data_IF_537811994644
#
_entry.id   IF_537811994644
#
_cell.length_a   1.000
_cell.length_b   1.000
_cell.length_c   1.000
_cell.angle_alpha   90.00
_cell.angle_beta   90.00
_cell.angle_gamma   90.00
#
_symmetry.space_group_name_H-M   'P 1'
#
loop_
_entity.id
_entity.type
_entity.pdbx_description
1 polymer ?
#
# COMPACT_ATOMS: atom_id res chain seq x y z
N UNK A 1 -6.85 10.02 8.51
CA UNK A 1 -6.13 9.00 9.10
C UNK A 1 -6.38 7.13 9.16
N UNK A 2 -4.98 6.75 8.76
CA UNK A 2 -5.20 5.44 8.34
C UNK A 2 -5.21 4.41 9.36
N UNK A 3 -5.99 3.32 9.67
CA UNK A 3 -6.56 2.91 10.96
C UNK A 3 -5.15 1.74 11.30
N UNK A 4 -5.22 1.56 12.17
CA UNK A 4 -4.20 0.66 13.30
C UNK A 4 -4.35 -0.85 12.57
N UNK A 5 -5.33 -1.08 12.36
CA UNK A 5 -5.29 -2.38 11.38
C UNK A 5 -4.56 -2.23 9.78
N UNK A 6 -4.65 -1.65 8.96
CA UNK A 6 -4.64 -0.79 7.79
C UNK A 6 -2.48 -1.01 7.99
N UNK A 7 -2.11 0.05 8.90
CA UNK A 7 -0.90 0.11 9.47
C UNK A 7 -0.40 -1.50 9.17
N UNK A 8 -0.70 -2.26 10.53
CA UNK A 8 -0.37 -3.66 10.53
C UNK A 8 -0.37 -4.52 9.31
N UNK A 9 -1.32 -4.67 8.85
CA UNK A 9 -1.54 -5.11 7.48
C UNK A 9 -0.26 -4.90 6.61
N UNK A 10 -0.25 -3.54 6.17
CA UNK A 10 1.17 -3.00 5.35
C UNK A 10 2.54 -3.80 5.59
N UNK A 11 2.83 -3.19 7.37
CA UNK A 11 3.64 -3.82 6.99
C UNK A 11 4.19 -5.27 7.52
N UNK A 12 2.97 -6.00 7.58
CA UNK A 12 3.08 -7.37 7.43
C UNK A 12 3.54 -8.21 5.93
N UNK A 13 2.68 -7.13 5.16
CA UNK A 13 3.14 -7.74 3.72
C UNK A 13 4.53 -7.54 3.71
N UNK A 14 4.94 -6.22 4.10
CA UNK A 14 6.18 -5.93 3.90
C UNK A 14 7.38 -6.61 4.42
N UNK A 15 7.07 -7.19 5.94
CA UNK A 15 7.95 -8.53 6.27
C UNK A 15 7.90 -9.59 5.70
N UNK A 16 6.66 -9.93 5.06
CA UNK A 16 6.32 -11.71 4.32
C UNK A 16 7.41 -11.29 3.50
N UNK A 17 7.50 -9.95 2.60
CA UNK A 17 8.05 -10.06 0.94
C UNK A 17 9.76 -10.47 1.26
N UNK A 18 10.37 -9.95 2.65
CA UNK A 18 11.64 -10.35 2.53
C UNK A 18 11.84 -11.54 3.03
N UNK A 19 11.08 -12.35 2.85
CA UNK A 19 11.70 -14.29 2.77
C UNK A 19 10.62 -14.63 1.56
N UNK A 20 11.59 -16.04 1.38
CA UNK A 20 10.59 -16.41 -0.08
C UNK A 20 9.73 -16.96 0.18
N UNK A 21 9.42 -17.05 1.32
CA UNK A 21 7.71 -18.09 1.31
C UNK A 21 7.03 -17.62 2.32
N UNK A 22 6.02 -17.48 2.57
CA UNK A 22 4.78 -17.33 3.90
C UNK A 22 5.13 -18.15 4.47
N UNK A 23 5.59 -19.94 4.11
CA UNK A 23 5.45 -20.67 4.90
C UNK A 23 7.07 -20.18 5.84
N UNK A 24 8.02 -19.86 5.54
CA UNK A 24 9.52 -19.47 6.10
C UNK A 24 9.10 -17.86 6.83
N UNK A 25 8.47 -17.50 6.70
CA UNK A 25 8.22 -16.41 7.27
C UNK A 25 7.04 -16.76 8.58
N UNK A 26 6.10 -17.75 8.54
CA UNK A 26 5.56 -18.36 9.70
C UNK A 26 6.32 -19.18 10.95
N UNK A 27 7.49 -20.08 9.80
CA UNK A 27 7.81 -20.51 11.15
C UNK A 27 8.96 -19.97 11.90
N UNK A 28 9.49 -18.75 10.96
CA UNK A 28 10.37 -17.39 12.03
C UNK A 28 9.28 -17.21 13.08
N UNK A 29 8.26 -16.26 12.69
CA UNK A 29 7.36 -15.83 13.90
C UNK A 29 6.69 -16.92 14.78
N UNK A 30 6.93 -18.31 14.12
CA UNK A 30 6.31 -18.77 15.03
C UNK A 30 4.70 -19.41 15.01
N UNK A 31 3.95 -18.53 13.98
CA UNK A 31 2.97 -19.12 13.44
C UNK A 31 2.86 -19.86 12.41
N UNK A 32 0.98 -19.86 12.41
CA UNK A 32 0.43 -21.41 11.57
C UNK A 32 0.78 -20.49 9.77
N UNK A 33 1.39 -21.52 8.56
CA UNK A 33 1.00 -20.77 7.55
C UNK A 33 -0.57 -20.56 7.64
N UNK A 34 -1.59 -20.95 7.71
CA UNK A 34 -3.03 -20.50 7.50
C UNK A 34 -3.35 -19.64 8.46
N UNK A 35 -2.71 -19.18 9.36
CA UNK A 35 -2.97 -17.95 10.05
C UNK A 35 -2.79 -16.73 9.59
N UNK A 36 -1.23 -16.76 8.99
CA UNK A 36 -0.86 -15.43 8.24
C UNK A 36 -1.27 -15.27 7.06
N UNK A 37 -1.71 -16.54 6.11
CA UNK A 37 -2.38 -16.84 5.03
C UNK A 37 -4.19 -15.84 5.27
N UNK A 38 -4.07 -16.28 6.53
CA UNK A 38 -5.90 -15.09 6.71
C UNK A 38 -5.59 -13.98 6.87
N UNK A 39 -4.17 -13.18 7.39
CA UNK A 39 -3.88 -11.79 7.59
C UNK A 39 -4.14 -11.48 6.89
N UNK A 40 -2.39 -12.07 5.74
CA UNK A 40 -2.77 -11.38 4.16
C UNK A 40 -3.72 -11.36 3.83
N UNK A 41 -4.96 -12.09 3.42
CA UNK A 41 -6.25 -12.03 2.89
C UNK A 41 -7.11 -11.25 3.56
N UNK A 42 -6.66 -10.81 4.35
CA UNK A 42 -7.76 -9.49 5.28
C UNK A 42 -8.73 -10.38 5.80
N UNK A 43 -8.84 -12.05 5.92
CA UNK A 43 -10.28 -12.61 6.53
C UNK A 43 -9.87 -12.46 8.07
N UNK A 44 -8.92 -12.48 8.43
CA UNK A 44 -8.54 -12.12 9.70
C UNK A 44 -7.57 -10.57 9.90
N UNK A 45 -7.99 -9.99 11.36
CA UNK A 45 -6.84 -8.61 11.63
C UNK A 45 -5.97 -8.89 12.92
N UNK A 46 -4.84 -8.77 12.48
CA UNK A 46 -3.66 -8.51 12.98
C UNK A 46 -3.97 -8.01 14.93
N UNK A 47 -4.17 -9.00 16.17
CA UNK A 47 -4.40 -8.43 17.11
C UNK A 47 -3.07 -7.84 17.91
N UNK A 48 -3.14 -7.85 18.91
CA UNK A 48 -1.63 -6.48 19.58
C UNK A 48 -0.46 -7.58 19.91
N UNK A 49 -1.28 -8.97 20.18
CA UNK A 49 -0.46 -9.97 20.70
C UNK A 49 0.10 -11.14 19.30
N UNK A 50 -0.62 -10.65 18.08
CA UNK A 50 0.03 -11.39 17.14
C UNK A 50 1.38 -10.17 17.04
N UNK A 51 0.86 -9.22 16.46
CA UNK A 51 2.03 -7.64 16.41
C UNK A 51 3.58 -7.92 16.80
N UNK A 52 3.03 -8.07 18.49
CA UNK A 52 4.05 -8.68 19.52
C UNK A 52 5.05 -9.34 18.98
N UNK A 53 4.05 -10.43 18.70
CA UNK A 53 5.06 -11.90 18.46
C UNK A 53 5.63 -12.01 17.05
N UNK A 54 5.20 -11.40 16.04
CA UNK A 54 6.08 -11.15 14.76
C UNK A 54 7.23 -10.18 15.03
N UNK A 55 7.00 -8.82 15.85
CA UNK A 55 8.25 -8.15 16.17
C UNK A 55 8.77 -8.78 16.80
N UNK A 56 8.60 -9.83 18.12
CA UNK A 56 10.32 -10.98 18.86
C UNK A 56 10.25 -11.68 18.16
N UNK A 57 9.43 -12.21 16.79
CA UNK A 57 10.40 -13.30 16.13
C UNK A 57 11.43 -12.55 14.84
N UNK A 58 11.14 -11.36 14.51
CA UNK A 58 12.18 -10.71 13.26
C UNK A 58 13.16 -9.60 13.97
N UNK A 59 13.52 -9.86 15.40
CA UNK A 59 13.80 -8.97 16.59
C UNK A 59 13.78 -7.80 15.94
N UNK A 60 12.63 -6.99 15.23
CA UNK A 60 12.31 -5.53 15.51
C UNK A 60 12.11 -4.95 16.62
N UNK A 61 11.81 -3.92 16.52
CA UNK A 61 11.76 -3.04 18.32
C UNK A 61 10.02 -2.82 18.53
N UNK A 62 10.01 -3.07 19.39
CA UNK A 62 8.40 -3.28 20.38
C UNK A 62 7.51 -2.02 19.28
N UNK A 63 6.47 -2.11 19.10
CA UNK A 63 5.41 -1.36 18.26
C UNK A 63 5.99 -1.19 16.85
N UNK A 64 6.83 -1.45 16.47
CA UNK A 64 7.46 -1.61 14.92
C UNK A 64 6.12 -1.47 13.97
N UNK A 65 4.92 -3.02 14.35
CA UNK A 65 4.14 -3.24 13.22
C UNK A 65 2.79 -2.16 13.43
N UNK A 66 2.86 -0.91 14.14
CA UNK A 66 1.97 -0.19 15.18
C UNK A 66 2.18 1.44 14.07
N UNK A 67 3.48 0.98 13.94
CA UNK A 67 3.71 2.52 13.29
C UNK A 67 3.51 2.31 11.95
N UNK A 68 3.65 3.16 10.61
CA UNK A 68 3.86 3.55 9.55
C UNK A 68 5.27 3.79 9.45
N UNK A 69 5.86 2.55 8.61
CA UNK A 69 7.19 2.95 8.01
C UNK A 69 7.00 3.43 6.76
N UNK A 70 7.80 4.31 5.98
CA UNK A 70 8.48 4.48 4.98
C UNK A 70 8.93 3.27 4.55
N UNK A 71 8.66 2.62 3.36
CA UNK A 71 9.51 1.51 2.29
C UNK A 71 10.78 1.83 2.21
N UNK A 72 11.78 2.06 3.09
CA UNK A 72 13.25 2.17 2.71
C UNK A 72 13.50 1.00 2.00
N UNK A 73 13.92 0.92 0.32
CA UNK A 73 14.17 0.08 -0.30
C UNK A 73 13.74 -0.61 -1.47
N UNK A 74 12.03 -0.62 -1.47
CA UNK A 74 11.54 -1.37 -2.49
C UNK A 74 11.24 0.07 -3.38
N UNK A 75 12.01 -0.24 -4.66
CA UNK A 75 12.40 0.45 -5.89
C UNK A 75 10.94 -0.28 -6.57
N UNK A 76 9.62 0.88 -6.31
CA UNK A 76 8.34 0.30 -6.96
C UNK A 76 8.97 0.08 -8.65
N UNK A 77 8.53 -1.03 -8.70
CA UNK A 77 8.71 -1.06 -10.11
C UNK A 77 7.65 -1.29 -10.71
N UNK A 78 6.94 0.34 -11.31
CA UNK A 78 6.34 0.89 -11.59
C UNK A 78 6.87 0.13 -13.61
N UNK A 79 6.03 -0.54 -14.59
CA UNK A 79 6.03 -1.29 -15.38
C UNK A 79 7.49 -0.29 -15.98
N UNK A 80 8.68 0.02 -16.58
CA UNK A 80 9.26 0.73 -16.96
C UNK A 80 9.07 1.03 -18.30
N UNK A 81 8.34 1.95 -18.14
CA UNK A 81 8.50 2.62 -19.33
C UNK A 81 9.64 3.38 -19.72
N UNK A 82 10.33 2.54 -20.58
CA UNK A 82 11.93 2.70 -21.01
C UNK A 82 11.78 4.13 -21.80
N UNK A 83 12.31 5.35 -21.01
CA UNK A 83 12.45 6.75 -21.99
C UNK A 83 12.95 7.80 -21.00
N UNK A 84 12.62 7.71 -19.83
CA UNK A 84 12.90 8.98 -19.25
C UNK A 84 14.49 8.81 -17.94
N UNK A 85 14.98 9.16 -18.03
CA UNK A 85 15.85 9.57 -17.15
C UNK A 85 15.23 10.32 -15.66
N UNK A 86 15.90 9.55 -14.54
CA UNK A 86 15.05 9.89 -13.45
C UNK A 86 16.33 10.31 -12.36
N UNK A 87 16.44 11.58 -12.11
CA UNK A 87 17.13 12.43 -11.39
C UNK A 87 16.84 11.79 -10.32
N UNK A 88 18.39 11.74 -9.37
CA UNK A 88 18.34 11.27 -7.91
C UNK A 88 17.99 11.67 -6.97
N UNK A 89 16.90 11.92 -6.15
CA UNK A 89 16.32 12.29 -4.69
C UNK A 89 17.07 11.92 -3.69
N UNK A 90 17.47 13.24 -3.02
CA UNK A 90 17.75 13.28 -1.31
C UNK A 90 17.28 13.82 -0.64
N UNK A 91 16.70 12.64 0.64
CA UNK A 91 15.65 13.04 1.79
C UNK A 91 15.95 14.06 2.28
N UNK A 92 14.68 14.87 1.77
CA UNK A 92 14.78 16.35 2.94
C UNK A 92 13.38 17.02 1.87
N UNK A 93 13.75 17.63 1.07
CA UNK A 93 13.26 18.19 -0.24
C UNK A 93 11.71 18.05 -1.05
N UNK A 94 11.66 16.50 -0.64
CA UNK A 94 10.75 15.55 -1.73
C UNK A 94 9.55 15.73 -1.38
N UNK A 95 9.01 15.63 -0.27
CA UNK A 95 7.74 15.68 0.19
C UNK A 95 6.79 17.31 -0.57
N UNK A 96 7.40 18.19 0.05
CA UNK A 96 6.89 19.61 -0.68
C UNK A 96 6.64 19.66 -2.19
N UNK A 97 7.90 19.03 -2.65
CA UNK A 97 8.11 19.17 -3.92
C UNK A 97 6.96 17.97 -4.89
N UNK A 98 6.66 16.88 -3.90
CA UNK A 98 5.67 15.68 -4.43
C UNK A 98 4.00 16.19 -4.66
N UNK A 99 4.17 17.23 -3.40
CA UNK A 99 2.61 17.83 -2.91
C UNK A 99 2.47 18.66 -4.19
N UNK A 100 3.75 19.10 -4.75
CA UNK A 100 3.53 20.45 -5.38
C UNK A 100 3.15 19.58 -7.24
N UNK A 101 3.97 18.59 -7.56
CA UNK A 101 3.58 18.20 -8.79
C UNK A 101 2.54 17.20 -8.39
N UNK A 102 1.56 16.95 -7.43
CA UNK A 102 0.34 16.28 -7.77
C UNK A 102 -0.63 17.75 -7.82
N UNK A 103 -0.66 18.43 -7.17
CA UNK A 103 -1.53 19.67 -7.38
C UNK A 103 -1.13 20.25 -8.24
N UNK A 104 -0.31 20.50 -9.33
CA UNK A 104 0.16 20.72 -10.72
C UNK A 104 -0.74 19.65 -12.00
N UNK A 105 -0.59 18.38 -11.57
CA UNK A 105 -1.17 17.41 -12.13
C UNK A 105 -2.70 17.78 -11.95
N UNK A 106 -3.32 17.97 -10.41
CA UNK A 106 -4.62 17.94 -10.68
C UNK A 106 -4.87 19.19 -11.29
N UNK A 107 -4.28 20.42 -11.41
CA UNK A 107 -4.30 21.63 -12.37
C UNK A 107 -5.11 21.23 -14.14
N UNK A 108 -4.19 20.23 -14.25
CA UNK A 108 -4.29 19.90 -15.56
C UNK A 108 -5.58 18.76 -16.33
N UNK A 109 -6.47 18.16 -15.00
CA UNK A 109 -7.55 17.72 -14.79
C UNK A 109 -8.24 18.95 -15.68
N UNK A 110 -10.00 18.44 -16.46
CA UNK A 110 -10.81 19.21 -16.27
C UNK A 110 -11.52 19.23 -15.11
N UNK A 111 -12.55 20.50 -14.65
CA UNK A 111 -12.78 20.46 -13.35
C UNK A 111 -14.35 19.29 -13.06
N UNK A 112 -14.62 19.10 -14.37
CA UNK A 112 -15.07 18.28 -14.44
C UNK A 112 -14.93 16.61 -14.07
N UNK A 113 -13.80 16.40 -14.69
CA UNK A 113 -12.75 14.97 -14.26
C UNK A 113 -12.62 15.01 -12.44
N UNK A 114 -11.90 16.26 -11.93
CA UNK A 114 -11.74 16.11 -10.77
C UNK A 114 -12.76 16.14 -9.90
N UNK A 115 -13.65 16.82 -10.57
CA UNK A 115 -15.40 16.15 -9.17
C UNK A 115 -15.68 14.84 -9.38
N UNK A 116 -15.28 14.19 -10.50
CA UNK A 116 -15.61 12.39 -10.18
C UNK A 116 -14.23 11.76 -9.74
N UNK A 117 -13.23 12.11 -10.30
CA UNK A 117 -12.24 11.73 -9.10
C UNK A 117 -12.42 11.83 -7.14
N UNK A 118 -12.75 13.72 -6.83
CA UNK A 118 -13.33 13.41 -6.18
C UNK A 118 -14.82 12.76 -5.29
N UNK A 119 -15.24 12.46 -6.03
CA UNK A 119 -16.63 11.26 -5.76
C UNK A 119 -16.31 10.33 -5.12
N UNK A 120 -15.39 9.68 -6.37
CA UNK A 120 -14.69 8.16 -6.18
C UNK A 120 -13.93 8.15 -5.00
N UNK A 121 -13.51 9.45 -4.00
CA UNK A 121 -12.14 9.63 -3.14
C UNK A 121 -13.22 9.04 -1.81
N UNK A 122 -14.24 9.82 -1.93
CA UNK A 122 -14.96 10.15 -1.08
C UNK A 122 -15.65 8.90 -0.60
N UNK A 123 -15.98 8.49 -1.75
CA UNK A 123 -17.16 6.87 -1.97
C UNK A 123 -16.17 6.21 -1.37
N UNK A 124 -14.27 5.98 -1.63
CA UNK A 124 -13.71 4.87 -1.01
C UNK A 124 -13.39 4.85 0.45
N UNK A 125 -13.26 6.23 1.21
CA UNK A 125 -12.98 6.34 1.99
C UNK A 125 -14.34 6.59 3.11
N UNK A 126 -15.10 6.14 2.87
CA UNK A 126 -16.63 5.90 3.16
C UNK A 126 -17.16 4.46 3.19
N UNK A 127 -15.83 3.62 3.15
CA UNK A 127 -15.95 2.11 2.25
C UNK A 127 -17.49 1.87 1.49
N UNK A 128 -17.79 2.93 0.57
CA UNK A 128 -18.79 2.85 0.11
C UNK A 128 -19.07 2.30 -1.76
N UNK A 129 -17.77 2.30 -1.74
CA UNK A 129 -17.07 1.45 -3.09
C UNK A 129 -17.61 -0.40 -2.92
N UNK A 130 -18.15 -1.15 -3.21
CA UNK A 130 -18.01 -2.59 -3.45
C UNK A 130 -17.08 -3.37 -4.06
N UNK A 131 -16.43 -4.32 -4.26
CA UNK A 131 -15.18 -4.95 -4.93
C UNK A 131 -15.72 -5.06 -6.68
N UNK A 132 -17.14 -5.01 -6.91
CA UNK A 132 -17.79 -5.08 -8.19
C UNK A 132 -17.75 -3.69 -9.26
N UNK A 133 -17.70 -2.61 -8.29
CA UNK A 133 -17.54 -1.12 -8.49
C UNK A 133 -15.95 -0.64 -8.58
N UNK A 134 -14.93 -1.62 -7.91
CA UNK A 134 -13.41 -1.22 -7.99
C UNK A 134 -13.23 -2.06 -8.96
N UNK A 135 -13.55 -3.13 -9.56
CA UNK A 135 -13.70 -4.59 -10.99
C UNK A 135 -13.77 -3.43 -12.03
N UNK A 136 -15.17 -2.33 -11.98
CA UNK A 136 -15.48 -1.81 -13.15
C UNK A 136 -14.63 -0.30 -13.71
N UNK A 137 -13.80 0.22 -12.31
CA UNK A 137 -13.41 1.11 -12.48
C UNK A 137 -12.32 0.73 -12.90
N UNK A 138 -11.35 -0.36 -12.52
CA UNK A 138 -10.08 -0.93 -12.80
C UNK A 138 -9.82 -1.27 -14.56
N UNK A 139 -11.51 -1.78 -14.93
CA UNK A 139 -11.41 -2.13 -16.26
C UNK A 139 -11.58 -0.89 -17.26
N UNK A 140 -12.22 -0.08 -17.01
CA UNK A 140 -12.37 1.91 -17.03
C UNK A 140 -10.91 2.18 -17.63
N UNK A 141 -9.68 2.12 -16.61
CA UNK A 141 -8.68 2.34 -16.56
C UNK A 141 -7.78 1.60 -17.62
N UNK A 142 -7.86 0.46 -17.60
CA UNK A 142 -7.35 -0.64 -18.82
C UNK A 142 -7.74 0.05 -19.38
N UNK A 143 -9.31 0.11 -19.94
CA UNK A 143 -9.40 0.58 -21.56
C UNK A 143 -8.52 2.41 -21.79
N UNK A 144 -8.52 2.89 -20.44
CA UNK A 144 -8.02 4.52 -20.86
C UNK A 144 -6.62 4.49 -21.28
N UNK A 145 -5.93 3.10 -20.82
CA UNK A 145 -4.27 3.02 -20.32
C UNK A 145 -3.66 2.58 -22.00
N UNK A 146 -4.71 1.49 -22.78
CA UNK A 146 -4.35 0.75 -23.75
C UNK A 146 -4.71 1.66 -24.63
N UNK A 147 -5.68 2.25 -24.90
CA UNK A 147 -6.73 3.07 -26.39
C UNK A 147 -7.84 1.75 -26.05
N UNK A 148 -9.05 2.10 -26.01
CA UNK A 148 -10.21 1.85 -26.99
C UNK A 148 -10.12 2.15 -27.99
#
# INVERSE_FOLDING_TARGET
MMNIKTIRKANLLEQIDRFNSQREFSEKVGLTPAHVSQMVTGRRNMGDVVARRIESGLDLPEGYMDVQHPVEGVEYQYPKISGRKQPAVSDGDNLETLLMSVRQMNQRLSPKTREVVAKIERAALNGKLTDEEWTTLERLLNCFEKGC
#
